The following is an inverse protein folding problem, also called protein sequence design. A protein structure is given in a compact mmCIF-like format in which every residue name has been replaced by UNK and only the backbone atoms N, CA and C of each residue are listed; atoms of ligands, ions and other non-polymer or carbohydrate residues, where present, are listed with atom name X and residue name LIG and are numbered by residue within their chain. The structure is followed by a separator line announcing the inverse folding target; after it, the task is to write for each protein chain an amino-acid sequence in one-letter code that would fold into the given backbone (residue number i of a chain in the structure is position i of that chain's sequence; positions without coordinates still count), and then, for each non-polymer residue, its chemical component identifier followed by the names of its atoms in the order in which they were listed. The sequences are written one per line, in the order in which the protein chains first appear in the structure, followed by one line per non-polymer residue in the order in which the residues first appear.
data_IF_918815913338
#
_entry.id   IF_918815913338
#
_cell.length_a   1.000
_cell.length_b   1.000
_cell.length_c   1.000
_cell.angle_alpha   90.00
_cell.angle_beta   90.00
_cell.angle_gamma   90.00
#
_symmetry.space_group_name_H-M   'P 1'
#
loop_
_entity.id
_entity.type
_entity.pdbx_description
1 polymer ?
2 water ?
#
# COMPACT_ATOMS: atom_id res chain seq x y z
N UNK A 2 -9.89 8.66 11.07
CA UNK A 2 -10.34 10.03 10.78
C UNK A 2 -9.91 11.03 11.85
N UNK A 3 -8.68 11.53 11.76
CA UNK A 3 -7.82 11.22 10.62
C UNK A 3 -7.38 9.74 10.55
N UNK A 4 -6.89 9.19 11.66
CA UNK A 4 -6.39 7.82 11.68
C UNK A 4 -5.02 7.74 11.03
N UNK A 5 -4.12 6.93 11.59
CA UNK A 5 -2.72 6.98 11.18
C UNK A 5 -2.50 6.50 9.73
N UNK A 6 -3.42 5.69 9.21
CA UNK A 6 -3.32 5.23 7.82
C UNK A 6 -3.64 6.33 6.81
N UNK A 7 -4.47 7.30 7.21
CA UNK A 7 -4.80 8.42 6.33
C UNK A 7 -3.90 9.62 6.55
N UNK A 8 -2.95 9.48 7.47
CA UNK A 8 -2.08 10.59 7.88
C UNK A 8 -0.89 10.67 6.93
N UNK A 9 -1.17 11.06 5.68
CA UNK A 9 -0.20 10.94 4.60
C UNK A 9 1.11 11.68 4.89
N UNK A 10 1.01 12.87 5.47
CA UNK A 10 2.21 13.69 5.64
C UNK A 10 3.15 13.16 6.70
N UNK A 11 2.68 12.20 7.50
CA UNK A 11 3.52 11.59 8.52
C UNK A 11 3.78 10.12 8.22
N UNK A 12 3.51 9.71 6.99
CA UNK A 12 3.76 8.32 6.58
C UNK A 12 5.05 8.20 5.79
N UNK A 13 5.62 7.00 5.81
CA UNK A 13 6.86 6.74 5.11
C UNK A 13 6.79 5.36 4.47
N UNK A 14 7.84 4.97 3.76
CA UNK A 14 7.86 3.65 3.15
C UNK A 14 9.16 2.94 3.50
N UNK A 15 9.04 1.67 3.85
CA UNK A 15 10.19 0.82 4.09
C UNK A 15 10.16 -0.29 3.05
N UNK A 16 11.27 -0.48 2.34
CA UNK A 16 11.34 -1.48 1.28
C UNK A 16 11.82 -2.81 1.83
N UNK A 17 11.06 -3.86 1.53
CA UNK A 17 11.34 -5.18 2.07
C UNK A 17 11.44 -6.18 0.92
N UNK A 18 12.28 -7.20 1.07
CA UNK A 18 12.29 -8.28 0.11
C UNK A 18 12.16 -9.61 0.84
N UNK A 19 11.10 -10.36 0.56
CA UNK A 19 10.91 -11.65 1.20
C UNK A 19 11.62 -12.75 0.43
N UNK A 20 12.66 -13.34 1.02
CA UNK A 20 13.43 -14.36 0.30
C UNK A 20 12.65 -15.65 0.15
N UNK A 21 11.73 -15.90 1.06
CA UNK A 21 10.98 -17.15 1.01
C UNK A 21 10.07 -17.17 -0.21
N UNK A 22 9.38 -16.06 -0.45
CA UNK A 22 8.46 -15.94 -1.58
C UNK A 22 9.12 -15.34 -2.82
N UNK A 23 10.34 -14.83 -2.65
CA UNK A 23 11.05 -14.06 -3.67
C UNK A 23 10.15 -12.95 -4.21
N UNK A 24 9.68 -12.11 -3.30
CA UNK A 24 8.79 -11.01 -3.65
C UNK A 24 9.23 -9.72 -2.95
N UNK A 25 9.11 -8.60 -3.65
CA UNK A 25 9.41 -7.29 -3.07
C UNK A 25 8.13 -6.68 -2.54
N UNK A 26 8.25 -5.90 -1.48
CA UNK A 26 7.09 -5.32 -0.81
C UNK A 26 7.42 -3.91 -0.38
N UNK A 27 6.46 -3.01 -0.55
CA UNK A 27 6.60 -1.69 0.02
C UNK A 27 5.76 -1.67 1.28
N UNK A 28 6.40 -1.39 2.41
CA UNK A 28 5.69 -1.33 3.69
C UNK A 28 5.43 0.14 4.01
N UNK A 29 4.24 0.63 3.65
CA UNK A 29 3.87 1.99 4.03
C UNK A 29 3.45 1.96 5.48
N UNK A 30 3.95 2.93 6.23
CA UNK A 30 3.90 2.85 7.69
C UNK A 30 3.96 4.27 8.25
N UNK A 31 3.33 4.49 9.40
CA UNK A 31 3.44 5.82 10.01
C UNK A 31 4.84 6.00 10.56
N UNK A 32 5.38 7.21 10.45
CA UNK A 32 6.71 7.50 10.97
C UNK A 32 6.88 7.15 12.45
N UNK A 33 5.78 7.20 13.19
CA UNK A 33 5.80 6.90 14.62
C UNK A 33 5.27 5.52 14.98
N UNK A 34 4.95 4.69 13.99
CA UNK A 34 4.62 3.29 14.28
C UNK A 34 5.89 2.62 14.76
N UNK A 35 5.75 1.54 15.51
CA UNK A 35 6.90 0.84 16.05
C UNK A 35 7.33 -0.36 15.22
N UNK A 36 8.47 -0.94 15.56
CA UNK A 36 8.93 -2.17 14.91
C UNK A 36 7.88 -3.28 15.04
N UNK A 37 7.20 -3.35 16.19
CA UNK A 37 6.12 -4.32 16.36
C UNK A 37 5.06 -4.18 15.26
N UNK A 38 4.63 -2.95 15.00
CA UNK A 38 3.71 -2.69 13.89
C UNK A 38 4.32 -3.02 12.53
N UNK A 39 5.59 -2.69 12.34
CA UNK A 39 6.29 -3.08 11.12
C UNK A 39 6.17 -4.57 10.84
N UNK A 40 6.45 -5.40 11.84
CA UNK A 40 6.34 -6.84 11.63
C UNK A 40 4.91 -7.25 11.28
N UNK A 41 3.93 -6.60 11.90
CA UNK A 41 2.52 -6.88 11.59
C UNK A 41 2.23 -6.56 10.14
N UNK A 42 2.78 -5.45 9.66
CA UNK A 42 2.55 -5.04 8.28
C UNK A 42 3.24 -5.98 7.30
N UNK A 43 4.40 -6.50 7.70
CA UNK A 43 5.11 -7.48 6.88
C UNK A 43 4.31 -8.78 6.86
N UNK A 44 3.76 -9.16 8.01
CA UNK A 44 2.92 -10.36 8.04
C UNK A 44 1.72 -10.22 7.09
N UNK A 45 1.12 -9.04 7.05
CA UNK A 45 -0.07 -8.88 6.23
C UNK A 45 0.26 -9.19 4.75
N UNK A 46 1.47 -8.86 4.32
CA UNK A 46 1.85 -9.09 2.92
C UNK A 46 2.52 -10.43 2.63
N UNK A 47 3.14 -11.04 3.64
CA UNK A 47 3.95 -12.24 3.42
C UNK A 47 3.40 -13.48 4.13
N UNK A 48 2.51 -13.27 5.10
CA UNK A 48 2.02 -14.33 5.98
C UNK A 48 3.12 -14.99 6.83
N UNK A 49 4.27 -14.34 6.95
CA UNK A 49 5.30 -14.80 7.87
C UNK A 49 4.97 -14.21 9.23
N UNK A 50 4.67 -15.08 10.19
CA UNK A 50 4.29 -14.65 11.53
C UNK A 50 5.35 -13.71 12.10
N UNK A 51 4.92 -12.69 12.84
CA UNK A 51 5.87 -11.67 13.30
C UNK A 51 7.10 -12.28 13.97
N UNK A 52 6.88 -13.19 14.92
CA UNK A 52 8.01 -13.76 15.67
C UNK A 52 8.87 -14.73 14.85
N UNK A 53 8.43 -15.05 13.63
CA UNK A 53 9.24 -15.85 12.71
C UNK A 53 10.06 -14.99 11.74
N UNK A 54 9.88 -13.67 11.79
CA UNK A 54 10.58 -12.78 10.85
C UNK A 54 11.99 -12.46 11.32
N UNK A 55 12.98 -12.86 10.54
CA UNK A 55 14.35 -12.44 10.79
C UNK A 55 14.68 -11.41 9.73
N UNK A 56 15.25 -10.28 10.15
CA UNK A 56 15.52 -9.19 9.23
C UNK A 56 17.00 -9.10 8.92
N UNK A 57 17.32 -8.83 7.66
CA UNK A 57 18.70 -8.70 7.22
C UNK A 57 18.84 -7.39 6.44
N UNK A 58 19.88 -6.62 6.74
CA UNK A 58 20.12 -5.37 6.03
C UNK A 58 21.59 -5.29 5.67
N UNK A 59 21.87 -5.06 4.39
CA UNK A 59 23.24 -5.01 3.92
C UNK A 59 24.05 -6.21 4.41
N UNK A 60 23.45 -7.39 4.29
CA UNK A 60 24.14 -8.64 4.54
C UNK A 60 24.39 -8.99 6.00
N UNK A 61 23.81 -8.23 6.92
CA UNK A 61 23.95 -8.52 8.34
C UNK A 61 22.59 -8.62 8.99
N UNK A 62 22.45 -9.50 9.97
CA UNK A 62 21.20 -9.60 10.71
C UNK A 62 20.89 -8.25 11.37
N UNK A 63 19.64 -7.83 11.25
CA UNK A 63 19.21 -6.54 11.78
C UNK A 63 18.30 -6.82 12.96
N UNK A 64 18.70 -6.33 14.13
CA UNK A 64 17.93 -6.55 15.35
C UNK A 64 17.30 -5.23 15.79
N UNK A 65 15.98 -5.17 15.77
CA UNK A 65 15.26 -3.97 16.16
C UNK A 65 14.46 -4.19 17.43
N UNK A 66 14.66 -3.32 18.41
CA UNK A 66 13.85 -3.36 19.61
C UNK A 66 12.40 -3.09 19.22
N UNK A 67 11.45 -3.74 19.91
CA UNK A 67 10.02 -3.64 19.61
C UNK A 67 9.54 -2.19 19.48
N UNK A 68 10.12 -1.30 20.28
CA UNK A 68 9.68 0.08 20.34
C UNK A 68 10.37 1.01 19.37
N UNK A 69 11.32 0.49 18.60
CA UNK A 69 12.03 1.30 17.61
C UNK A 69 11.02 1.95 16.67
N UNK A 70 11.11 3.26 16.49
CA UNK A 70 10.19 3.95 15.59
C UNK A 70 10.58 3.72 14.13
N UNK A 71 9.58 3.63 13.26
CA UNK A 71 9.80 3.45 11.83
C UNK A 71 10.78 4.49 11.27
N UNK A 72 10.66 5.72 11.75
CA UNK A 72 11.51 6.80 11.28
C UNK A 72 12.97 6.57 11.64
N UNK A 73 13.21 5.65 12.57
CA UNK A 73 14.58 5.33 12.98
C UNK A 73 15.09 4.00 12.45
N UNK A 74 14.35 3.39 11.53
CA UNK A 74 14.85 2.21 10.82
C UNK A 74 16.01 2.64 9.92
N UNK A 75 16.87 1.68 9.54
CA UNK A 75 17.90 1.97 8.53
C UNK A 75 17.23 2.44 7.25
N UNK A 76 17.89 3.30 6.48
CA UNK A 76 17.30 3.78 5.24
C UNK A 76 17.28 2.68 4.18
N UNK A 77 16.13 2.48 3.56
CA UNK A 77 16.00 1.48 2.51
C UNK A 77 15.58 2.11 1.19
N UNK A 78 15.82 1.36 0.12
CA UNK A 78 15.35 1.69 -1.22
C UNK A 78 15.02 0.36 -1.86
N UNK A 79 14.39 0.38 -3.03
CA UNK A 79 14.14 -0.86 -3.75
C UNK A 79 15.43 -1.60 -4.08
N UNK A 80 16.53 -0.86 -4.23
CA UNK A 80 17.82 -1.46 -4.54
C UNK A 80 18.59 -1.89 -3.29
N UNK A 81 18.14 -1.43 -2.13
CA UNK A 81 18.78 -1.75 -0.86
C UNK A 81 17.72 -1.95 0.22
N UNK A 82 16.98 -3.06 0.13
CA UNK A 82 15.86 -3.30 1.04
C UNK A 82 16.27 -4.05 2.31
N UNK A 83 15.33 -4.14 3.24
CA UNK A 83 15.47 -5.06 4.35
C UNK A 83 14.96 -6.41 3.86
N UNK A 84 15.82 -7.43 3.92
CA UNK A 84 15.42 -8.76 3.52
C UNK A 84 14.73 -9.44 4.69
N UNK A 85 13.68 -10.19 4.40
CA UNK A 85 13.02 -10.95 5.45
C UNK A 85 13.23 -12.43 5.20
N UNK A 86 13.59 -13.13 6.27
CA UNK A 86 13.86 -14.56 6.25
C UNK A 86 12.96 -15.18 7.30
N UNK A 87 12.45 -16.38 7.05
CA UNK A 87 11.59 -17.03 8.04
C UNK A 87 12.37 -17.96 8.98
N UNK A 88 12.05 -17.90 10.27
CA UNK A 88 12.63 -18.80 11.26
C UNK A 88 11.86 -20.10 11.30
N UNK A 89 10.79 -20.18 10.53
CA UNK A 89 9.94 -21.36 10.57
C UNK A 89 10.72 -22.56 10.07
N UNK A 90 10.66 -23.63 10.87
CA UNK A 90 11.30 -24.92 10.60
C UNK A 90 12.65 -25.08 11.29
N UNK B 8 -22.98 -9.93 -6.93
CA UNK B 8 -22.00 -10.93 -7.32
C UNK B 8 -20.72 -10.79 -6.50
N UNK B 9 -20.75 -11.29 -5.27
CA UNK B 9 -19.59 -11.22 -4.38
C UNK B 9 -18.44 -12.08 -4.89
N UNK B 10 -18.77 -13.12 -5.66
CA UNK B 10 -17.76 -14.03 -6.18
C UNK B 10 -16.67 -13.27 -6.92
N UNK B 11 -17.08 -12.29 -7.72
CA UNK B 11 -16.14 -11.48 -8.49
C UNK B 11 -16.03 -10.07 -7.92
N UNK B 12 -16.50 -9.87 -6.70
CA UNK B 12 -16.46 -8.54 -6.09
C UNK B 12 -15.04 -8.18 -5.65
N UNK B 13 -14.59 -6.99 -6.02
CA UNK B 13 -13.29 -6.50 -5.60
C UNK B 13 -13.49 -5.26 -4.76
N UNK B 14 -12.53 -4.98 -3.88
CA UNK B 14 -12.50 -3.71 -3.20
C UNK B 14 -11.22 -3.00 -3.60
N UNK B 15 -11.37 -1.79 -4.13
CA UNK B 15 -10.21 -0.98 -4.49
C UNK B 15 -10.14 0.18 -3.51
N UNK B 16 -8.98 0.34 -2.88
CA UNK B 16 -8.81 1.41 -1.90
C UNK B 16 -8.31 2.66 -2.58
N UNK B 17 -9.04 3.75 -2.38
CA UNK B 17 -8.72 5.03 -3.01
C UNK B 17 -8.57 6.08 -1.94
N UNK B 18 -7.77 7.10 -2.23
CA UNK B 18 -7.57 8.17 -1.26
C UNK B 18 -7.65 9.52 -1.93
N UNK B 19 -8.55 10.37 -1.45
CA UNK B 19 -8.72 11.70 -2.03
C UNK B 19 -7.86 12.72 -1.30
N UNK B 20 -6.82 13.22 -1.97
CA UNK B 20 -5.89 14.13 -1.32
C UNK B 20 -6.53 15.47 -1.01
N UNK B 21 -7.53 15.86 -1.79
CA UNK B 21 -8.16 17.16 -1.57
C UNK B 21 -8.85 17.19 -0.21
N UNK B 22 -9.56 16.12 0.12
CA UNK B 22 -10.32 16.02 1.36
C UNK B 22 -9.56 15.23 2.42
N UNK B 23 -8.44 14.64 2.02
CA UNK B 23 -7.69 13.71 2.86
C UNK B 23 -8.58 12.60 3.41
N UNK B 24 -9.38 12.00 2.54
CA UNK B 24 -10.32 10.96 2.95
C UNK B 24 -10.10 9.66 2.19
N UNK B 25 -10.20 8.55 2.92
CA UNK B 25 -10.08 7.22 2.34
C UNK B 25 -11.44 6.72 1.86
N UNK B 26 -11.42 5.95 0.78
CA UNK B 26 -12.64 5.40 0.21
C UNK B 26 -12.44 3.96 -0.20
N UNK B 27 -13.51 3.18 -0.11
CA UNK B 27 -13.50 1.82 -0.63
C UNK B 27 -14.42 1.79 -1.84
N UNK B 28 -13.88 1.34 -2.96
CA UNK B 28 -14.64 1.23 -4.20
C UNK B 28 -14.95 -0.23 -4.45
N UNK B 29 -16.24 -0.57 -4.50
CA UNK B 29 -16.66 -1.94 -4.76
C UNK B 29 -16.95 -2.10 -6.24
N UNK B 30 -16.28 -3.05 -6.87
CA UNK B 30 -16.30 -3.15 -8.31
C UNK B 30 -16.13 -4.61 -8.75
N UNK B 31 -16.82 -4.98 -9.82
CA UNK B 31 -16.69 -6.32 -10.38
C UNK B 31 -15.31 -6.46 -11.01
N UNK B 32 -14.71 -7.64 -10.88
CA UNK B 32 -13.37 -7.85 -11.39
C UNK B 32 -13.29 -7.70 -12.91
N UNK B 33 -14.43 -7.77 -13.59
CA UNK B 33 -14.47 -7.57 -15.03
C UNK B 33 -14.98 -6.18 -15.46
N UNK B 34 -15.31 -5.33 -14.50
CA UNK B 34 -15.67 -3.95 -14.81
C UNK B 34 -14.44 -3.21 -15.33
N UNK B 35 -14.68 -2.11 -16.02
CA UNK B 35 -13.62 -1.39 -16.71
C UNK B 35 -13.17 -0.17 -15.90
N UNK B 36 -12.06 0.41 -16.33
CA UNK B 36 -11.57 1.66 -15.75
C UNK B 36 -12.61 2.75 -15.93
N UNK B 37 -13.34 2.72 -17.05
CA UNK B 37 -14.41 3.70 -17.25
C UNK B 37 -15.39 3.65 -16.07
N UNK B 38 -15.83 2.44 -15.71
CA UNK B 38 -16.72 2.27 -14.57
C UNK B 38 -16.04 2.67 -13.26
N UNK B 39 -14.77 2.32 -13.13
CA UNK B 39 -14.02 2.70 -11.93
C UNK B 39 -14.08 4.22 -11.72
N UNK B 40 -13.81 4.98 -12.77
CA UNK B 40 -13.87 6.44 -12.66
C UNK B 40 -15.26 6.94 -12.21
N UNK B 41 -16.32 6.36 -12.76
CA UNK B 41 -17.68 6.71 -12.30
C UNK B 41 -17.86 6.46 -10.81
N UNK B 42 -17.38 5.31 -10.33
CA UNK B 42 -17.54 4.96 -8.93
C UNK B 42 -16.74 5.91 -8.03
N UNK B 43 -15.55 6.29 -8.49
CA UNK B 43 -14.72 7.26 -7.79
C UNK B 43 -15.45 8.61 -7.75
N UNK B 44 -16.10 8.96 -8.86
CA UNK B 44 -16.86 10.21 -8.90
C UNK B 44 -17.96 10.19 -7.84
N UNK B 45 -18.68 9.08 -7.75
CA UNK B 45 -19.78 8.98 -6.78
C UNK B 45 -19.32 9.33 -5.37
N UNK B 46 -18.11 8.91 -5.03
CA UNK B 46 -17.63 9.10 -3.67
C UNK B 46 -16.88 10.40 -3.46
N UNK B 47 -16.17 10.88 -4.48
CA UNK B 47 -15.32 12.05 -4.33
C UNK B 47 -15.90 13.29 -5.01
N UNK B 48 -16.84 13.06 -5.92
CA UNK B 48 -17.43 14.12 -6.73
C UNK B 48 -16.42 14.79 -7.66
N UNK B 49 -15.28 14.14 -7.86
CA UNK B 49 -14.35 14.55 -8.90
C UNK B 49 -14.82 13.93 -10.20
N UNK B 50 -15.21 14.77 -11.15
CA UNK B 50 -15.73 14.29 -12.42
C UNK B 50 -14.70 13.40 -13.13
N UNK B 51 -15.17 12.34 -13.77
CA UNK B 51 -14.29 11.36 -14.41
C UNK B 51 -13.16 11.99 -15.22
N UNK B 52 -13.49 12.93 -16.10
CA UNK B 52 -12.49 13.55 -16.96
C UNK B 52 -11.53 14.46 -16.20
N UNK B 53 -11.83 14.73 -14.93
CA UNK B 53 -10.98 15.57 -14.09
C UNK B 53 -10.10 14.74 -13.16
N UNK B 54 -10.29 13.42 -13.17
CA UNK B 54 -9.54 12.56 -12.27
C UNK B 54 -8.13 12.28 -12.77
N UNK B 55 -7.17 12.47 -11.87
CA UNK B 55 -5.80 12.07 -12.09
C UNK B 55 -5.47 11.05 -10.99
N UNK B 56 -5.08 9.84 -11.37
CA UNK B 56 -4.80 8.79 -10.40
C UNK B 56 -3.31 8.69 -10.15
N UNK B 57 -2.94 8.32 -8.92
CA UNK B 57 -1.54 8.24 -8.53
C UNK B 57 -1.36 6.95 -7.76
N UNK B 58 -0.34 6.17 -8.11
CA UNK B 58 -0.07 4.95 -7.35
C UNK B 58 1.40 4.91 -7.00
N UNK B 59 1.68 4.77 -5.70
CA UNK B 59 3.06 4.74 -5.20
C UNK B 59 3.88 5.91 -5.74
N UNK B 60 3.24 7.08 -5.75
CA UNK B 60 3.92 8.33 -6.07
C UNK B 60 4.15 8.57 -7.55
N UNK B 61 3.55 7.72 -8.40
CA UNK B 61 3.68 7.89 -9.85
C UNK B 61 2.30 8.04 -10.49
N UNK B 62 2.21 8.87 -11.52
CA UNK B 62 0.95 8.99 -12.25
C UNK B 62 0.54 7.62 -12.75
N UNK B 63 -0.75 7.31 -12.61
CA UNK B 63 -1.29 6.04 -13.08
C UNK B 63 -2.31 6.34 -14.15
N UNK B 64 -2.10 5.81 -15.35
CA UNK B 64 -3.05 5.99 -16.44
C UNK B 64 -3.66 4.64 -16.79
N UNK B 65 -4.97 4.54 -16.65
CA UNK B 65 -5.67 3.30 -16.94
C UNK B 65 -6.37 3.42 -18.29
N UNK B 66 -6.12 2.48 -19.19
CA UNK B 66 -6.87 2.43 -20.44
C UNK B 66 -8.34 2.26 -20.09
N UNK B 67 -9.23 2.94 -20.83
CA UNK B 67 -10.68 2.90 -20.55
C UNK B 67 -11.21 1.47 -20.40
N UNK B 68 -10.66 0.54 -21.17
CA UNK B 68 -11.15 -0.83 -21.16
C UNK B 68 -10.38 -1.76 -20.23
N UNK B 69 -9.35 -1.24 -19.58
CA UNK B 69 -8.59 -2.03 -18.62
C UNK B 69 -9.53 -2.62 -17.56
N UNK B 70 -9.38 -3.91 -17.27
CA UNK B 70 -10.23 -4.57 -16.27
C UNK B 70 -9.76 -4.31 -14.84
N UNK B 71 -10.71 -4.23 -13.92
CA UNK B 71 -10.41 -3.96 -12.52
C UNK B 71 -9.43 -5.00 -11.96
N UNK B 72 -9.61 -6.26 -12.36
CA UNK B 72 -8.72 -7.33 -11.91
C UNK B 72 -7.26 -7.08 -12.32
N UNK B 73 -7.04 -6.16 -13.25
CA UNK B 73 -5.70 -5.84 -13.72
C UNK B 73 -5.21 -4.46 -13.25
N UNK B 74 -5.97 -3.82 -12.37
CA UNK B 74 -5.51 -2.58 -11.73
C UNK B 74 -4.37 -2.92 -10.78
N UNK B 75 -3.54 -1.92 -10.44
CA UNK B 75 -2.52 -2.17 -9.41
C UNK B 75 -3.21 -2.61 -8.13
N UNK B 76 -2.57 -3.48 -7.35
CA UNK B 76 -3.18 -3.98 -6.13
C UNK B 76 -3.14 -2.91 -5.04
N UNK B 77 -4.28 -2.69 -4.40
CA UNK B 77 -4.38 -1.69 -3.35
C UNK B 77 -4.73 -2.31 -2.02
N UNK B 78 -4.48 -1.54 -0.96
CA UNK B 78 -4.82 -1.92 0.41
C UNK B 78 -5.10 -0.61 1.12
N UNK B 79 -5.59 -0.68 2.36
CA UNK B 79 -5.80 0.53 3.15
C UNK B 79 -4.48 1.27 3.33
N UNK B 80 -3.39 0.52 3.41
CA UNK B 80 -2.07 1.11 3.65
C UNK B 80 -1.44 1.66 2.37
N UNK B 81 -1.94 1.20 1.22
CA UNK B 81 -1.36 1.56 -0.07
C UNK B 81 -2.47 1.71 -1.11
N UNK B 82 -3.16 2.87 -1.09
CA UNK B 82 -4.31 3.10 -1.97
C UNK B 82 -3.91 3.76 -3.29
N UNK B 83 -4.84 3.77 -4.24
CA UNK B 83 -4.72 4.65 -5.39
C UNK B 83 -5.17 6.03 -4.94
N UNK B 84 -4.33 7.04 -5.14
CA UNK B 84 -4.66 8.40 -4.74
C UNK B 84 -5.36 9.08 -5.90
N UNK B 85 -6.30 9.96 -5.60
CA UNK B 85 -6.95 10.68 -6.69
C UNK B 85 -6.86 12.17 -6.43
N UNK B 86 -6.52 12.91 -7.48
CA UNK B 86 -6.51 14.37 -7.42
C UNK B 86 -7.28 14.90 -8.61
N UNK B 87 -7.50 16.21 -8.62
CA UNK B 87 -8.26 16.81 -9.71
C UNK B 87 -7.36 17.53 -10.71
N UNK B 88 -7.75 17.46 -11.99
CA UNK B 88 -7.10 18.22 -13.06
C UNK B 88 -7.76 19.59 -13.23
N UNK B 89 -8.84 19.83 -12.49
CA UNK B 89 -9.58 21.09 -12.59
C UNK B 89 -8.74 22.26 -12.10
#
# INVERSE_FOLDING_TARGET
GPLGSTSDILHRMVIHVFSLQQMTAHKIYIHSYNTATIFHELVYKQTKIISSNQELIYEGRRLVLEPGRLAQHFPKTTEENPIFVVSLERPHRD
GPLGSTSDILHRMVIHVFSLQQMTAHKIYIHSYNTATIFHELVYKQTKIISSNQELIYEGRRLVLEPGRLAQHFPKTTEENPIFVVSLERPHRD
#
